data_IF_502862342971
#
_entry.id   IF_502862342971
#
_cell.length_a   1.000
_cell.length_b   1.000
_cell.length_c   1.000
_cell.angle_alpha   90.00
_cell.angle_beta   90.00
_cell.angle_gamma   90.00
#
_symmetry.space_group_name_H-M   'P 1'
#
loop_
_entity.id
_entity.type
_entity.pdbx_description
1 polymer ?
#
# COMPACT_ATOMS: atom_id res chain seq x y z
N UNK A 1 -19.49 9.12 -18.23
CA UNK A 1 -20.04 7.30 -18.24
C UNK A 1 -21.45 8.08 -17.62
N UNK A 2 -22.63 8.06 -17.81
CA UNK A 2 -24.04 8.15 -16.88
C UNK A 2 -23.76 6.82 -16.40
N UNK A 3 -24.18 7.28 -15.09
CA UNK A 3 -24.01 5.86 -13.75
C UNK A 3 -25.37 5.17 -13.78
N UNK A 4 -25.45 3.85 -14.05
CA UNK A 4 -26.16 2.89 -14.12
C UNK A 4 -27.59 2.82 -13.59
N UNK A 5 -28.63 2.81 -13.97
CA UNK A 5 -29.74 2.57 -12.76
C UNK A 5 -29.80 1.92 -11.40
N UNK A 6 -29.97 2.10 -10.34
CA UNK A 6 -29.89 1.60 -9.31
C UNK A 6 -30.69 -0.06 -9.82
N UNK A 7 -29.50 -1.18 -9.50
CA UNK A 7 -29.91 -2.39 -9.47
C UNK A 7 -30.25 -3.29 -8.06
N UNK A 8 -31.16 -2.49 -7.54
CA UNK A 8 -31.26 -3.24 -5.89
C UNK A 8 -30.64 -4.77 -5.54
N UNK A 9 -31.36 -5.96 -6.65
CA UNK A 9 -30.80 -7.33 -6.22
C UNK A 9 -29.78 -7.77 -7.19
N UNK A 10 -28.80 -6.83 -8.01
CA UNK A 10 -27.61 -6.85 -9.07
C UNK A 10 -28.58 -8.35 -10.12
N UNK A 11 -29.59 -8.17 -10.53
CA UNK A 11 -30.14 -9.00 -10.91
C UNK A 11 -29.52 -8.53 -12.55
N UNK A 12 -29.01 -9.81 -13.38
CA UNK A 12 -28.68 -10.12 -14.88
C UNK A 12 -26.97 -10.07 -14.35
N UNK A 13 -26.09 -9.98 -12.84
CA UNK A 13 -25.11 -9.92 -12.73
C UNK A 13 -24.46 -11.64 -12.63
N UNK A 14 -23.24 -11.94 -13.14
CA UNK A 14 -22.24 -13.15 -12.16
C UNK A 14 -21.16 -12.26 -11.50
N UNK A 15 -21.11 -13.13 -10.00
CA UNK A 15 -19.73 -12.65 -9.73
C UNK A 15 -18.98 -13.83 -10.27
N UNK A 16 -17.91 -13.93 -10.71
CA UNK A 16 -16.69 -14.76 -10.41
C UNK A 16 -15.83 -14.55 -9.65
N UNK A 17 -15.22 -15.46 -8.83
CA UNK A 17 -14.21 -15.02 -8.00
C UNK A 17 -12.79 -16.16 -8.45
N UNK A 18 -11.82 -15.23 -8.59
CA UNK A 18 -10.93 -16.22 -8.97
C UNK A 18 -9.45 -16.36 -7.77
N UNK A 19 -9.23 -17.22 -6.61
CA UNK A 19 -8.32 -16.85 -5.76
C UNK A 19 -7.48 -18.40 -5.17
N UNK A 20 -7.05 -18.20 -4.42
CA UNK A 20 -6.22 -19.28 -3.57
C UNK A 20 -6.68 -19.55 -2.48
N UNK A 21 -7.84 -18.72 -2.11
CA UNK A 21 -8.34 -19.08 -0.78
C UNK A 21 -10.39 -19.36 -1.22
N UNK A 22 -10.61 -20.03 -0.37
CA UNK A 22 -12.21 -19.96 -0.59
C UNK A 22 -12.58 -19.04 0.37
N UNK A 23 -13.35 -18.28 -0.51
CA UNK A 23 -14.44 -17.49 0.21
C UNK A 23 -15.49 -18.00 1.94
N UNK A 24 -15.51 -17.55 2.93
CA UNK A 24 -15.99 -17.94 3.59
C UNK A 24 -17.73 -18.45 2.93
N UNK A 25 -18.11 -19.83 3.57
CA UNK A 25 -19.33 -19.96 3.43
C UNK A 25 -20.61 -18.87 3.90
N UNK A 26 -19.98 -18.01 4.89
CA UNK A 26 -20.93 -17.43 5.27
C UNK A 26 -20.69 -16.10 4.89
N UNK A 27 -19.49 -15.72 4.18
CA UNK A 27 -19.86 -14.62 3.07
C UNK A 27 -20.72 -15.13 2.01
N UNK A 28 -20.62 -16.14 1.21
CA UNK A 28 -21.45 -16.23 0.03
C UNK A 28 -22.99 -16.33 0.55
N UNK A 29 -23.56 -16.51 1.72
CA UNK A 29 -24.54 -16.62 2.14
C UNK A 29 -25.02 -15.52 2.15
N UNK A 30 -24.54 -14.48 3.05
CA UNK A 30 -24.64 -13.22 3.03
C UNK A 30 -25.01 -12.41 2.00
N UNK A 31 -24.00 -12.48 0.47
CA UNK A 31 -24.22 -11.92 -0.66
C UNK A 31 -26.12 -12.59 -1.55
N UNK A 32 -26.06 -13.92 -1.00
CA UNK A 32 -27.04 -14.10 -1.38
C UNK A 32 -28.37 -13.86 -0.99
N UNK A 33 -28.01 -12.96 0.11
CA UNK A 33 -29.63 -12.79 1.11
C UNK A 33 -29.14 -11.06 0.90
N UNK A 34 -28.64 -10.30 0.19
CA UNK A 34 -28.68 -9.12 0.15
C UNK A 34 -28.86 -9.20 -0.99
N UNK A 35 -28.31 -9.80 -2.24
CA UNK A 35 -28.46 -9.93 -3.54
C UNK A 35 -28.52 -11.10 -4.16
N UNK A 36 -30.10 -11.21 -4.16
CA UNK A 36 -30.55 -12.40 -4.08
C UNK A 36 -30.93 -12.80 -5.91
N UNK A 37 -30.33 -11.68 -6.87
CA UNK A 37 -30.24 -12.17 -8.16
C UNK A 37 -28.96 -12.43 -8.70
N UNK A 38 -28.36 -12.02 -7.51
CA UNK A 38 -26.91 -12.00 -7.92
C UNK A 38 -25.94 -13.68 -8.54
N UNK A 39 -25.73 -14.48 -9.22
CA UNK A 39 -25.00 -15.33 -9.22
C UNK A 39 -23.88 -15.41 -8.85
N UNK A 40 -22.89 -16.72 -7.84
CA UNK A 40 -21.97 -15.83 -7.62
C UNK A 40 -20.99 -17.76 -7.77
N UNK A 41 -19.65 -17.66 -8.12
CA UNK A 41 -19.08 -18.63 -9.09
C UNK A 41 -17.46 -18.25 -8.09
N UNK A 42 -17.23 -19.27 -7.30
CA UNK A 42 -15.72 -19.12 -7.02
C UNK A 42 -14.66 -20.38 -7.28
N UNK A 43 -13.78 -20.28 -8.23
CA UNK A 43 -12.56 -21.44 -8.45
C UNK A 43 -11.75 -20.78 -7.93
N UNK A 44 -10.98 -22.18 -7.32
CA UNK A 44 -9.19 -21.81 -6.86
C UNK A 44 -8.35 -21.56 -7.81
N UNK A 45 -8.05 -20.44 -7.56
CA UNK A 45 -6.46 -19.63 -8.95
C UNK A 45 -5.52 -19.51 -7.81
N UNK A 46 -3.76 -19.65 -8.02
CA UNK A 46 -2.62 -18.99 -7.90
C UNK A 46 -3.02 -17.47 -7.96
N UNK A 47 -2.45 -16.52 -7.23
CA UNK A 47 -2.54 -15.28 -7.44
C UNK A 47 -1.72 -14.43 -8.61
N UNK A 48 -0.63 -15.53 -9.37
CA UNK A 48 0.31 -15.32 -10.42
C UNK A 48 0.00 -15.83 -11.91
N UNK A 49 -1.11 -17.06 -11.24
CA UNK A 49 -1.47 -18.07 -12.34
C UNK A 49 -2.33 -16.94 -13.61
N UNK A 50 -2.00 -17.07 -14.99
CA UNK A 50 -2.29 -15.73 -15.89
C UNK A 50 -3.43 -16.67 -16.59
N UNK A 51 -4.42 -17.99 -16.26
CA UNK A 51 -5.25 -18.66 -16.59
C UNK A 51 -5.89 -19.54 -15.62
N UNK A 52 -7.35 -20.12 -15.58
CA UNK A 52 -7.99 -20.61 -15.26
C UNK A 52 -7.31 -21.88 -15.90
N UNK A 53 -7.63 -23.03 -14.65
CA UNK A 53 -6.65 -24.49 -14.97
C UNK A 53 -7.52 -25.35 -15.72
N UNK A 54 -7.46 -27.04 -15.90
CA UNK A 54 -8.09 -27.68 -16.64
C UNK A 54 -9.52 -27.81 -16.05
N UNK A 55 -9.75 -27.68 -14.83
CA UNK A 55 -11.29 -27.81 -14.03
C UNK A 55 -12.11 -26.57 -14.38
N UNK A 56 -11.66 -25.53 -15.12
CA UNK A 56 -12.67 -24.21 -15.35
C UNK A 56 -13.13 -24.56 -16.82
N UNK A 57 -14.31 -24.37 -16.66
CA UNK A 57 -15.46 -24.53 -17.65
C UNK A 57 -15.58 -23.19 -18.99
N UNK A 58 -14.37 -22.93 -19.81
CA UNK A 58 -14.62 -22.06 -20.61
C UNK A 58 -15.69 -20.77 -20.81
N UNK A 59 -16.56 -21.97 -20.75
CA UNK A 59 -18.45 -21.93 -20.85
C UNK A 59 -18.65 -20.60 -20.09
N UNK A 60 -18.45 -20.56 -18.67
CA UNK A 60 -18.43 -19.75 -17.71
C UNK A 60 -18.34 -18.73 -17.75
N UNK A 61 -17.57 -17.83 -18.43
CA UNK A 61 -16.60 -16.75 -19.07
C UNK A 61 -17.93 -15.93 -19.47
N UNK A 62 -19.09 -16.98 -20.62
CA UNK A 62 -19.52 -16.03 -21.08
C UNK A 62 -20.49 -14.56 -20.60
N UNK A 63 -21.20 -15.14 -19.29
CA UNK A 63 -22.31 -14.31 -18.71
C UNK A 63 -21.24 -14.14 -17.01
N UNK A 64 -20.23 -14.04 -17.59
CA UNK A 64 -19.32 -13.16 -16.00
C UNK A 64 -19.77 -11.40 -16.53
N UNK A 65 -20.12 -10.80 -15.51
CA UNK A 65 -20.52 -9.41 -15.28
C UNK A 65 -19.36 -8.98 -14.40
N UNK A 66 -18.92 -9.17 -13.53
CA UNK A 66 -18.32 -9.30 -12.13
C UNK A 66 -16.95 -10.13 -11.89
N UNK A 67 -15.90 -9.81 -11.70
CA UNK A 67 -14.78 -10.78 -11.89
C UNK A 67 -13.58 -10.06 -10.67
N UNK A 68 -13.36 -11.10 -9.53
CA UNK A 68 -12.37 -10.65 -8.19
C UNK A 68 -11.47 -11.87 -8.68
N UNK A 69 -10.38 -11.23 -9.13
CA UNK A 69 -8.86 -12.13 -9.52
C UNK A 69 -7.67 -11.08 -8.77
N UNK A 70 -6.44 -12.21 -9.03
CA UNK A 70 -5.16 -11.87 -8.79
C UNK A 70 -4.67 -11.47 -10.53
N UNK A 71 -4.32 -12.00 -11.02
CA UNK A 71 -3.62 -11.62 -12.56
C UNK A 71 -4.31 -12.59 -13.49
N UNK A 72 -5.30 -13.26 -13.43
CA UNK A 72 -5.73 -14.21 -14.94
C UNK A 72 -7.09 -13.24 -15.20
N UNK A 73 -6.70 -12.53 -16.34
CA UNK A 73 -7.64 -11.82 -16.99
C UNK A 73 -8.09 -12.32 -18.08
N UNK A 74 -9.91 -12.73 -18.67
CA UNK A 74 -10.33 -12.95 -19.84
C UNK A 74 -9.70 -12.24 -21.21
N UNK A 75 -10.13 -12.61 -22.23
CA UNK A 75 -10.15 -11.44 -23.87
C UNK A 75 -11.38 -11.09 -23.35
N UNK A 76 -11.77 -9.57 -23.84
CA UNK A 76 -13.64 -9.72 -24.29
C UNK A 76 -14.47 -10.33 -25.14
N UNK A 77 -13.85 -10.77 -26.28
CA UNK A 77 -14.70 -11.84 -26.66
C UNK A 77 -14.89 -13.16 -25.71
N UNK A 78 -14.11 -13.47 -24.90
CA UNK A 78 -14.42 -15.27 -24.13
C UNK A 78 -15.28 -14.72 -22.84
N UNK A 79 -15.36 -13.36 -22.78
CA UNK A 79 -15.93 -12.47 -21.20
C UNK A 79 -17.00 -11.57 -22.22
N UNK A 80 -17.86 -11.12 -23.34
CA UNK A 80 -18.38 -10.00 -23.83
C UNK A 80 -19.17 -9.29 -22.75
N UNK A 81 -19.54 -9.80 -21.56
CA UNK A 81 -20.38 -8.94 -20.77
C UNK A 81 -19.75 -8.02 -19.62
N UNK A 82 -18.50 -8.27 -19.20
CA UNK A 82 -17.57 -8.70 -18.10
C UNK A 82 -17.72 -7.04 -18.13
N UNK A 83 -17.95 -6.02 -16.83
CA UNK A 83 -17.97 -5.07 -16.80
C UNK A 83 -17.19 -4.54 -15.75
N UNK A 84 -16.83 -5.24 -14.74
CA UNK A 84 -16.51 -4.58 -13.88
C UNK A 84 -15.11 -6.24 -13.08
N UNK A 85 -13.82 -5.45 -13.26
CA UNK A 85 -13.03 -6.30 -11.83
C UNK A 85 -12.15 -6.02 -10.74
N UNK A 86 -12.52 -6.22 -9.74
CA UNK A 86 -11.93 -6.28 -8.81
C UNK A 86 -10.31 -7.35 -8.66
N UNK A 87 -9.42 -6.16 -8.36
CA UNK A 87 -7.88 -6.94 -8.25
C UNK A 87 -7.96 -7.38 -6.74
N UNK A 88 -7.56 -8.48 -6.55
CA UNK A 88 -6.63 -8.46 -5.26
C UNK A 88 -5.45 -7.73 -4.68
N UNK A 89 -4.57 -7.13 -5.29
CA UNK A 89 -3.88 -6.56 -5.46
C UNK A 89 -3.76 -4.59 -4.96
N UNK A 90 -3.22 -4.55 -4.23
CA UNK A 90 -3.36 -2.81 -3.91
C UNK A 90 -2.63 -2.01 -5.04
N UNK A 91 -1.95 -2.74 -6.04
CA UNK A 91 -1.48 -2.04 -7.28
C UNK A 91 -1.97 -2.62 -8.69
N UNK A 92 -1.98 -1.88 -9.30
CA UNK A 92 -2.12 -2.72 -11.29
C UNK A 92 -0.91 -2.97 -11.99
N UNK A 93 0.72 -2.67 -11.81
CA UNK A 93 1.39 -2.57 -12.55
C UNK A 93 1.46 -4.06 -13.42
N UNK A 94 1.10 -5.34 -12.99
CA UNK A 94 1.29 -6.36 -13.57
C UNK A 94 0.11 -6.51 -14.59
N UNK A 95 -0.84 -5.92 -14.81
CA UNK A 95 -2.51 -5.86 -15.93
C UNK A 95 -2.03 -4.61 -16.80
N UNK A 96 -1.25 -3.56 -16.37
CA UNK A 96 -1.44 -2.35 -17.33
C UNK A 96 -1.27 -2.38 -18.93
N UNK A 97 -0.53 -3.79 -19.60
CA UNK A 97 -0.09 -3.85 -20.91
C UNK A 97 -1.26 -4.52 -21.53
N UNK A 98 -2.24 -5.28 -20.52
CA UNK A 98 -3.13 -6.13 -20.65
C UNK A 98 -4.45 -5.36 -21.83
N UNK A 99 -4.88 -6.22 -22.89
CA UNK A 99 -5.56 -5.36 -23.50
C UNK A 99 -7.16 -5.63 -23.35
N UNK A 100 -7.76 -6.41 -22.24
CA UNK A 100 -8.66 -5.59 -21.45
C UNK A 100 -8.70 -4.66 -20.48
N UNK A 101 -7.61 -4.34 -20.20
CA UNK A 101 -7.44 -3.16 -19.62
C UNK A 101 -7.41 -2.13 -20.46
N UNK A 102 -5.97 -1.80 -21.45
CA UNK A 102 -6.14 -0.78 -22.48
C UNK A 102 -7.32 -0.62 -23.40
N UNK A 103 -7.59 -2.01 -24.21
CA UNK A 103 -8.24 -1.54 -25.20
C UNK A 103 -10.38 -1.71 -25.12
N UNK A 104 -10.90 -1.74 -23.48
CA UNK A 104 -12.05 -1.57 -23.46
C UNK A 104 -12.51 -0.97 -22.60
N UNK A 105 -13.80 -0.51 -22.04
CA UNK A 105 -14.58 -0.05 -21.26
C UNK A 105 -14.67 -0.72 -19.50
N UNK A 106 -14.39 -1.93 -19.38
CA UNK A 106 -14.14 -2.55 -18.23
C UNK A 106 -13.29 -1.80 -17.42
N UNK A 107 -14.72 -1.82 -16.54
CA UNK A 107 -13.87 -0.69 -14.67
C UNK A 107 -12.69 -1.47 -13.68
N UNK A 108 -11.63 -0.95 -13.65
CA UNK A 108 -10.76 -1.74 -12.77
C UNK A 108 -10.50 -1.29 -11.61
N UNK A 109 -10.81 -1.83 -10.76
CA UNK A 109 -10.32 -1.28 -9.31
C UNK A 109 -9.45 -2.43 -8.45
N UNK A 110 -8.51 -1.52 -7.90
CA UNK A 110 -7.69 -1.87 -6.52
C UNK A 110 -8.29 -2.64 -5.52
N UNK A 111 -7.18 -3.33 -4.41
CA UNK A 111 -7.62 -3.54 -3.18
C UNK A 111 -6.54 -2.50 -2.52
N UNK A 112 -6.51 -0.75 -3.04
CA UNK A 112 -6.14 -0.27 -2.06
C UNK A 112 -6.58 0.15 -0.87
N UNK A 113 -5.79 0.46 0.13
CA UNK A 113 -6.14 0.93 1.63
C UNK A 113 -6.23 -0.73 2.66
N UNK A 114 -5.78 -1.89 2.28
CA UNK A 114 -6.05 -3.00 2.45
C UNK A 114 -4.70 -3.40 3.37
N UNK A 115 -3.50 -2.74 3.15
CA UNK A 115 -2.69 -2.94 3.82
C UNK A 115 -2.09 -1.55 4.75
N UNK A 116 -2.63 -0.74 5.03
CA UNK A 116 -2.88 0.31 5.93
C UNK A 116 -1.84 0.19 7.40
N UNK A 117 -3.45 -0.93 7.66
CA UNK A 117 -2.80 -1.54 9.66
C UNK A 117 -1.98 -1.76 9.68
N UNK A 118 -1.64 -3.03 8.70
CA UNK A 118 -0.38 -3.69 8.89
C UNK A 118 1.29 -2.99 8.51
N UNK A 119 0.90 -2.57 7.42
CA UNK A 119 2.06 -1.31 7.56
C UNK A 119 2.55 -0.44 8.03
N UNK A 120 1.46 0.02 8.91
CA UNK A 120 1.22 1.13 9.77
C UNK A 120 2.15 0.63 11.26
N UNK A 121 1.80 -0.58 11.62
CA UNK A 121 2.12 -1.28 12.68
C UNK A 121 3.61 -1.70 12.33
N UNK A 122 4.46 -1.76 11.19
CA UNK A 122 5.64 -2.31 10.89
C UNK A 122 6.35 -1.49 11.11
N UNK A 123 6.10 0.23 10.56
CA UNK A 123 6.57 1.70 10.30
C UNK A 123 6.94 1.37 11.65
N UNK A 124 6.17 1.55 12.57
CA UNK A 124 5.99 2.15 13.93
C UNK A 124 6.73 1.16 15.07
N UNK A 125 6.88 -0.09 14.07
CA UNK A 125 7.24 -1.33 15.21
C UNK A 125 9.09 -0.86 15.27
N UNK A 126 9.43 -1.04 13.70
CA UNK A 126 10.53 -1.22 13.08
C UNK A 126 11.50 0.10 13.68
N UNK A 127 10.88 1.54 14.06
CA UNK A 127 11.50 2.80 14.27
C UNK A 127 11.62 2.87 15.82
N UNK A 128 10.71 2.47 16.76
CA UNK A 128 10.50 2.43 18.34
C UNK A 128 11.77 1.03 18.38
N UNK A 129 11.84 0.01 17.81
CA UNK A 129 12.52 -1.16 17.90
C UNK A 129 14.05 -0.10 18.00
N UNK A 130 14.27 0.13 17.20
CA UNK A 130 15.14 1.38 16.38
C UNK A 130 16.04 2.10 18.13
N UNK A 131 14.84 2.89 18.02
CA UNK A 131 14.40 3.96 18.97
C UNK A 131 15.02 3.74 20.74
N UNK A 132 14.62 2.38 21.16
CA UNK A 132 14.58 1.50 22.22
C UNK A 132 16.02 0.71 22.17
N UNK A 133 16.59 0.71 21.30
CA UNK A 133 18.06 -0.06 21.32
C UNK A 133 17.40 -1.96 21.38
N UNK A 134 16.55 -1.94 20.88
CA UNK A 134 15.79 -3.42 20.76
C UNK A 134 16.50 -4.83 20.19
N UNK A 135 17.57 -4.55 18.95
CA UNK A 135 18.06 -5.30 18.17
C UNK A 135 20.16 -5.62 19.43
N UNK A 136 20.32 -4.46 19.45
CA UNK A 136 21.36 -4.31 20.74
C UNK A 136 21.29 -5.45 22.00
N UNK A 137 19.81 -4.65 22.91
CA UNK A 137 19.41 -5.61 23.67
C UNK A 137 19.34 -7.40 23.56
N UNK A 138 18.12 -8.06 22.64
CA UNK A 138 18.06 -8.67 21.77
C UNK A 138 19.35 -9.61 21.83
N UNK A 139 20.73 -9.11 21.46
CA UNK A 139 21.86 -9.45 21.15
C UNK A 139 22.44 -9.82 22.61
N UNK A 140 22.21 -8.85 23.20
CA UNK A 140 22.83 -9.30 24.87
C UNK A 140 21.92 -10.29 25.32
N UNK A 141 20.39 -9.92 25.58
CA UNK A 141 19.99 -11.03 25.84
C UNK A 141 20.21 -12.83 25.63
N UNK A 142 20.14 -13.01 24.38
CA UNK A 142 21.10 -13.85 23.38
C UNK A 142 21.90 -14.56 23.72
N UNK A 143 22.63 -13.78 24.44
CA UNK A 143 24.31 -13.64 25.22
C UNK A 143 24.55 -14.31 26.75
N UNK A 144 23.14 -13.95 27.16
CA UNK A 144 22.79 -14.06 28.17
C UNK A 144 23.85 -12.85 29.32
N UNK A 145 23.98 -11.89 28.70
CA UNK A 145 24.43 -10.75 29.18
C UNK A 145 23.54 -9.50 29.80
N UNK A 146 23.48 -9.36 30.93
CA UNK A 146 22.71 -8.70 31.88
C UNK A 146 23.05 -7.07 32.05
N UNK A 147 23.21 -6.39 30.76
CA UNK A 147 24.08 -4.68 30.51
C UNK A 147 23.21 -4.03 30.30
N UNK A 148 23.27 -2.79 31.62
CA UNK A 148 22.72 -1.90 31.57
C UNK A 148 23.84 -0.43 30.77
N UNK A 149 22.85 -0.12 29.86
CA UNK A 149 23.23 1.08 29.17
C UNK A 149 23.07 2.26 29.84
N UNK A 150 24.08 3.85 29.77
CA UNK A 150 23.38 4.65 30.17
C UNK A 150 23.13 5.42 28.93
N UNK A 151 22.86 4.96 27.67
CA UNK A 151 22.25 5.67 26.46
C UNK A 151 20.87 5.99 26.64
N UNK A 152 20.62 6.87 26.41
CA UNK A 152 18.90 7.48 26.60
C UNK A 152 18.57 7.45 25.27
N UNK A 153 16.90 6.84 25.68
CA UNK A 153 15.93 6.99 24.73
C UNK A 153 15.14 8.15 24.19
N UNK A 154 14.60 8.50 22.96
CA UNK A 154 14.31 10.29 22.48
C UNK A 154 12.80 9.15 22.63
N UNK A 155 11.43 9.71 22.58
CA UNK A 155 10.46 9.22 23.09
C UNK A 155 9.42 9.45 21.67
N UNK A 156 8.65 9.25 21.22
CA UNK A 156 7.77 9.98 19.81
C UNK A 156 7.24 11.27 20.28
N UNK A 157 6.86 12.13 21.32
CA UNK A 157 6.46 12.96 21.81
C UNK A 157 7.20 14.30 21.89
N UNK A 158 6.03 14.84 20.42
CA UNK A 158 6.41 16.21 19.64
C UNK A 158 7.66 16.35 19.04
N UNK A 159 8.25 14.84 18.48
CA UNK A 159 8.87 14.31 17.15
C UNK A 159 8.13 14.24 16.08
N UNK A 160 8.94 14.97 14.74
CA UNK A 160 8.27 15.06 13.36
C UNK A 160 8.18 14.16 12.45
N UNK A 161 7.40 13.30 11.89
CA UNK A 161 6.97 12.14 10.98
C UNK A 161 7.03 13.00 9.71
N UNK A 162 7.63 12.50 8.75
CA UNK A 162 7.38 13.01 7.05
C UNK A 162 6.97 11.59 6.73
N UNK A 163 5.92 11.58 5.62
CA UNK A 163 5.40 10.69 5.00
C UNK A 163 5.67 11.04 3.12
N UNK A 164 6.29 10.35 2.74
CA UNK A 164 6.47 11.01 1.76
C UNK A 164 5.50 9.57 0.52
N UNK A 165 4.48 10.80 0.24
CA UNK A 165 3.25 9.51 -0.49
C UNK A 165 2.12 9.55 0.96
N UNK A 166 1.08 10.93 0.17
CA UNK A 166 0.55 10.62 1.59
C UNK A 166 -1.00 9.92 1.11
N UNK A 167 -0.73 8.40 0.45
CA UNK A 167 -1.66 7.87 0.44
C UNK A 167 -2.62 6.58 1.24
N UNK A 168 -3.34 5.78 1.27
CA UNK A 168 -3.70 4.90 2.01
C UNK A 168 -2.71 4.30 3.08
N UNK A 169 -1.66 4.24 2.98
CA UNK A 169 -0.55 3.80 4.02
C UNK A 169 -0.31 5.02 4.75
N UNK A 170 0.23 6.23 3.77
CA UNK A 170 0.24 7.33 4.60
C UNK A 170 -0.41 8.25 5.77
N UNK A 171 -2.01 7.79 5.00
CA UNK A 171 -3.32 8.10 6.28
C UNK A 171 -3.43 7.33 7.42
N UNK A 172 -3.14 6.32 7.17
CA UNK A 172 -2.61 5.35 8.62
C UNK A 172 -1.76 5.50 8.93
N UNK A 173 -1.35 5.56 8.56
CA UNK A 173 0.45 5.93 9.47
C UNK A 173 0.22 6.99 10.25
N UNK A 174 0.03 8.33 9.73
CA UNK A 174 -0.36 9.11 10.47
C UNK A 174 -1.46 9.27 11.53
N UNK A 175 -2.51 8.74 11.23
CA UNK A 175 -3.34 8.12 12.21
C UNK A 175 -3.04 7.69 13.34
N UNK A 176 -1.64 6.86 13.41
CA UNK A 176 -1.14 5.88 14.77
C UNK A 176 -0.02 6.87 14.94
N UNK A 177 1.15 7.92 14.33
CA UNK A 177 1.95 8.39 14.62
C UNK A 177 1.28 9.51 15.70
N UNK A 178 0.40 10.24 14.65
CA UNK A 178 -0.31 11.09 15.92
C UNK A 178 -1.20 11.31 17.30
N UNK A 179 -1.13 9.60 17.40
CA UNK A 179 -1.65 8.85 18.46
C UNK A 179 -0.19 8.62 19.31
N UNK A 180 0.69 8.27 18.48
CA UNK A 180 2.07 8.46 19.75
C UNK A 180 2.87 9.42 20.15
N UNK A 181 2.18 10.69 19.43
CA UNK A 181 2.09 12.00 20.10
C UNK A 181 3.15 13.01 18.99
N UNK A 182 3.79 12.30 17.60
CA UNK A 182 4.29 12.74 16.86
C UNK A 182 3.37 13.87 15.85
N UNK A 183 4.01 14.75 15.62
CA UNK A 183 3.98 16.03 14.55
C UNK A 183 4.17 14.95 13.08
N UNK A 184 2.82 15.48 12.34
CA UNK A 184 2.69 14.94 11.15
C UNK A 184 3.19 15.67 9.59
N UNK A 185 3.99 15.67 8.93
CA UNK A 185 4.43 16.29 7.57
C UNK A 185 4.09 15.85 6.79
N UNK A 186 2.97 15.95 5.41
CA UNK A 186 2.72 15.01 4.48
C UNK A 186 3.41 16.32 3.16
N UNK A 187 3.88 14.78 2.14
CA UNK A 187 4.03 15.34 1.14
C UNK A 187 3.22 14.41 0.19
N UNK A 188 3.01 15.42 -1.23
CA UNK A 188 2.12 14.59 -2.02
C UNK A 188 2.74 15.31 -3.44
N UNK A 189 2.45 15.02 -4.85
CA UNK A 189 2.72 15.01 -5.97
C UNK A 189 1.87 16.64 -5.94
N UNK A 190 0.66 16.67 -5.81
CA UNK A 190 -0.55 17.78 -6.09
C UNK A 190 -0.40 18.84 -4.60
N UNK A 191 -0.64 19.88 -4.40
CA UNK A 191 -1.32 20.47 -3.49
C UNK A 191 -2.53 20.20 -3.07
N UNK A 192 -2.48 20.30 -2.05
CA UNK A 192 -3.55 19.95 -0.96
C UNK A 192 -4.36 21.23 -0.28
N UNK A 193 -4.66 22.42 -0.58
CA UNK A 193 -4.16 23.77 -0.02
C UNK A 193 -5.27 23.76 1.33
N UNK A 194 -7.00 23.13 0.43
CA UNK A 194 -8.27 23.13 1.09
C UNK A 194 -8.18 21.75 1.98
N UNK A 195 -9.47 22.23 3.18
CA UNK A 195 -9.74 21.29 3.18
C UNK A 195 -10.46 19.95 2.62
N UNK A 196 -11.16 20.63 1.34
CA UNK A 196 -12.15 19.68 0.51
C UNK A 196 -10.93 18.44 -0.63
N UNK A 197 -9.93 19.78 -0.70
CA UNK A 197 -8.46 18.76 -1.60
C UNK A 197 -8.42 17.86 -0.86
N UNK A 198 -8.32 18.06 0.30
CA UNK A 198 -7.16 16.46 1.47
C UNK A 198 -8.03 15.63 1.37
N UNK A 199 -9.53 15.78 1.22
CA UNK A 199 -10.04 14.38 1.20
C UNK A 199 -9.70 12.93 0.47
N UNK A 200 -10.08 12.24 1.19
CA UNK A 200 -9.66 10.89 0.49
C UNK A 200 -11.10 9.80 0.38
N UNK A 201 -11.14 9.21 -0.85
CA UNK A 201 -12.75 8.27 -0.79
C UNK A 201 -12.36 7.33 -1.36
N UNK A 202 -11.14 6.96 -1.21
CA UNK A 202 -10.20 5.26 -1.77
C UNK A 202 -11.03 4.73 0.06
N UNK A 203 -10.83 3.27 -0.38
CA UNK A 203 -11.34 2.38 0.91
C UNK A 203 -10.29 2.96 1.98
N UNK A 204 -10.64 2.64 3.34
CA UNK A 204 -10.12 2.74 4.61
C UNK A 204 -11.28 1.45 5.73
N UNK A 205 -10.48 0.71 6.13
CA UNK A 205 -10.81 -0.06 7.18
C UNK A 205 -11.90 0.74 7.78
N UNK A 206 -13.11 1.01 8.20
CA UNK A 206 -14.06 1.86 9.18
C UNK A 206 -13.25 2.57 10.76
N UNK A 207 -13.38 3.37 10.75
CA UNK A 207 -12.31 4.12 11.88
C UNK A 207 -11.11 4.20 11.61
N UNK A 208 -10.34 3.68 10.67
CA UNK A 208 -9.11 4.09 9.91
C UNK A 208 -8.65 5.06 9.34
N UNK A 209 -7.40 5.08 8.73
CA UNK A 209 -7.31 6.25 7.91
C UNK A 209 -6.92 7.78 8.48
N UNK A 210 -6.78 8.55 7.35
CA UNK A 210 -7.31 9.74 7.42
C UNK A 210 -8.43 10.41 6.44
N UNK A 211 -9.25 9.94 6.38
CA UNK A 211 -10.16 10.02 4.95
C UNK A 211 -10.37 11.79 4.96
N UNK A 212 -10.56 12.81 6.03
CA UNK A 212 -10.34 14.23 6.23
C UNK A 212 -9.20 14.90 6.20
N UNK A 213 -8.37 14.02 5.80
CA UNK A 213 -6.73 14.80 5.72
C UNK A 213 -6.51 15.49 7.04
N UNK A 214 -6.94 15.46 8.33
CA UNK A 214 -6.77 16.34 9.24
C UNK A 214 -5.54 16.10 10.55
N UNK A 215 -4.77 14.59 10.30
CA UNK A 215 -3.38 14.60 10.85
C UNK A 215 -2.35 15.67 10.68
N UNK A 216 -1.96 15.38 9.16
CA UNK A 216 -1.07 16.36 9.01
C UNK A 216 -0.95 17.82 9.31
N UNK A 217 0.22 18.30 10.23
CA UNK A 217 0.22 19.57 10.79
C UNK A 217 1.03 20.56 9.59
N UNK A 218 1.46 19.88 8.57
CA UNK A 218 1.84 20.36 7.55
C UNK A 218 2.22 19.55 6.24
N UNK A 219 1.70 20.57 4.99
CA UNK A 219 1.57 19.85 3.95
C UNK A 219 2.40 20.42 2.86
N UNK A 220 3.46 19.33 2.18
CA UNK A 220 4.07 20.11 1.45
C UNK A 220 3.98 19.10 0.06
N UNK A 221 4.09 20.14 -1.12
CA UNK A 221 3.97 19.21 -2.42
C UNK A 221 4.73 20.09 -3.28
N UNK A 222 4.91 19.07 -5.18
CA UNK A 222 5.57 19.90 -6.07
C UNK A 222 6.51 18.51 -6.42
N UNK A 223 7.35 18.86 -7.84
CA UNK A 223 7.67 17.86 -8.57
C UNK A 223 9.31 18.03 -8.56
N UNK A 224 9.34 19.34 -7.63
CA UNK A 224 10.99 19.67 -8.06
C UNK A 224 11.90 19.49 -7.17
N UNK A 225 12.90 19.38 -7.45
CA UNK A 225 14.38 18.96 -6.24
C UNK A 225 14.23 20.07 -4.80
N UNK A 226 13.81 21.10 -5.39
CA UNK A 226 13.28 21.86 -4.38
C UNK A 226 12.43 22.18 -3.51
N UNK A 227 11.21 21.54 -3.87
CA UNK A 227 9.91 21.39 -3.09
C UNK A 227 10.02 20.08 -2.30
N UNK A 228 10.49 18.93 -3.07
CA UNK A 228 10.85 17.68 -2.27
C UNK A 228 12.45 18.24 -0.90
N UNK A 229 13.63 18.85 -1.19
CA UNK A 229 14.06 19.49 0.11
C UNK A 229 13.56 20.90 1.19
N UNK A 230 12.91 21.02 0.40
CA UNK A 230 11.97 21.98 2.01
C UNK A 230 11.09 20.91 2.64
N UNK A 231 10.10 19.77 2.32
CA UNK A 231 9.81 18.62 2.55
C UNK A 231 11.14 18.13 3.73
N UNK A 232 12.29 17.69 3.16
CA UNK A 232 13.07 16.48 3.58
C UNK A 232 13.70 17.49 4.83
N UNK A 233 14.09 18.91 4.62
CA UNK A 233 14.47 20.16 5.49
C UNK A 233 13.52 20.25 6.65
N UNK A 234 12.14 19.74 6.60
CA UNK A 234 11.10 20.47 7.86
C UNK A 234 11.14 19.84 9.33
N UNK A 235 12.70 18.89 9.48
CA UNK A 235 13.07 19.12 10.90
C UNK A 235 12.49 17.25 10.91
N UNK A 236 12.47 16.22 10.03
CA UNK A 236 12.03 15.44 10.38
C UNK A 236 13.19 13.81 11.15
N UNK A 237 12.39 13.78 11.94
CA UNK A 237 12.54 12.57 12.70
C UNK A 237 12.96 10.90 12.43
N UNK A 238 12.07 10.66 11.97
CA UNK A 238 11.45 9.69 10.51
C UNK A 238 10.85 10.30 9.39
N UNK A 239 11.39 9.53 8.27
CA UNK A 239 10.88 9.72 7.65
C UNK A 239 10.33 8.27 6.77
N UNK A 240 8.83 8.40 6.43
CA UNK A 240 8.34 6.86 5.89
C UNK A 240 8.52 7.13 4.64
N UNK A 241 8.70 6.36 3.21
CA UNK A 241 8.79 6.50 1.77
C UNK A 241 7.39 5.50 1.51
N UNK A 242 6.30 5.95 0.62
CA UNK A 242 5.14 5.46 0.93
C UNK A 242 4.61 6.12 -0.54
N UNK A 243 5.87 6.56 -1.78
CA UNK A 243 5.35 6.90 -3.24
C UNK A 243 5.21 5.34 -3.82
N UNK A 244 4.75 5.63 -4.80
CA UNK A 244 4.69 4.20 -6.03
C UNK A 244 6.16 4.75 -7.02
N UNK A 245 6.28 3.73 -7.25
CA UNK A 245 7.25 3.30 -8.32
C UNK A 245 7.11 4.06 -9.69
N UNK A 246 7.70 5.01 -10.08
CA UNK A 246 7.73 5.78 -11.69
C UNK A 246 9.38 6.19 -11.95
N UNK A 247 9.29 6.52 -13.40
CA UNK A 247 10.62 7.26 -13.93
C UNK A 247 11.21 8.11 -12.94
N UNK A 248 9.87 8.61 -12.57
CA UNK A 248 10.17 9.92 -11.95
C UNK A 248 10.47 10.15 -10.33
N UNK A 249 10.24 8.60 -9.64
CA UNK A 249 10.20 8.42 -8.58
C UNK A 249 11.67 7.46 -8.12
N UNK A 250 12.26 7.01 -9.06
CA UNK A 250 13.23 5.81 -8.97
C UNK A 250 14.44 6.75 -8.70
N UNK A 251 15.60 6.85 -7.51
CA UNK A 251 16.18 7.52 -6.98
C UNK A 251 16.17 8.55 -6.50
N UNK A 252 14.40 8.57 -5.85
CA UNK A 252 13.85 10.03 -5.64
C UNK A 252 14.89 10.30 -4.46
N UNK A 253 15.46 9.60 -3.51
CA UNK A 253 15.80 9.86 -2.56
C UNK A 253 17.48 9.32 -2.67
N UNK A 254 18.63 10.37 -3.42
CA UNK A 254 20.05 10.00 -3.46
C UNK A 254 20.58 10.45 -2.53
N UNK A 255 22.64 10.41 -2.84
CA UNK A 255 23.05 11.41 -1.89
C UNK A 255 22.89 13.40 -1.62
N UNK A 256 22.23 13.80 -2.59
CA UNK A 256 21.95 15.00 -2.35
C UNK A 256 20.53 15.42 -1.24
N UNK A 257 19.71 14.05 -1.59
CA UNK A 257 18.79 14.05 -0.65
C UNK A 257 18.82 13.92 0.83
N UNK A 258 19.77 12.78 0.92
CA UNK A 258 20.19 12.10 2.34
C UNK A 258 21.20 12.99 3.26
N UNK A 259 21.91 14.22 2.41
CA UNK A 259 22.42 15.09 3.34
C UNK A 259 21.43 15.70 3.75
N UNK A 260 20.48 16.09 3.09
CA UNK A 260 19.09 16.80 3.63
C UNK A 260 19.02 16.61 5.04
N UNK A 261 18.35 15.11 4.87
CA UNK A 261 17.90 14.81 6.27
C UNK A 261 19.14 14.61 7.53
N UNK A 262 20.48 15.24 7.05
CA UNK A 262 22.07 15.11 7.81
C UNK A 262 21.07 16.08 9.20
N UNK A 263 20.56 17.02 9.14
CA UNK A 263 20.43 18.18 9.73
C UNK A 263 19.82 17.56 11.13
N UNK A 264 18.72 16.08 11.06
CA UNK A 264 17.94 15.70 12.27
C UNK A 264 18.27 14.26 12.49
N UNK A 265 19.42 14.25 11.42
CA UNK A 265 19.96 12.58 11.50
C UNK A 265 18.68 12.16 11.60
N UNK A 266 17.84 12.08 10.15
CA UNK A 266 16.68 11.59 10.32
C UNK A 266 16.90 9.83 10.54
N UNK A 267 15.87 9.07 10.96
CA UNK A 267 15.65 7.75 10.80
C UNK A 267 14.94 7.07 8.94
N UNK A 268 15.01 6.22 8.67
CA UNK A 268 14.18 6.28 7.10
C UNK A 268 13.53 4.68 7.33
N UNK A 269 12.41 4.65 6.65
CA UNK A 269 11.31 3.90 7.17
C UNK A 269 11.07 3.26 5.03
N UNK A 270 11.40 2.70 4.58
CA UNK A 270 10.98 2.45 3.10
C UNK A 270 10.24 1.16 3.48
N UNK A 271 9.17 1.33 2.38
CA UNK A 271 7.89 0.13 2.65
C UNK A 271 7.30 0.00 1.50
N UNK A 272 7.88 0.85 0.45
CA UNK A 272 7.11 1.09 -0.87
C UNK A 272 7.96 0.48 -1.90
N UNK A 273 9.12 0.71 -2.81
CA UNK A 273 9.73 -0.04 -3.48
C UNK A 273 11.23 0.33 -3.53
N UNK A 274 12.29 -0.81 -3.50
CA UNK A 274 13.90 -0.52 -3.41
C UNK A 274 14.58 0.44 -4.29
N UNK A 275 13.83 0.45 -5.40
CA UNK A 275 14.56 1.74 -6.53
C UNK A 275 14.54 3.18 -6.16
N UNK A 276 13.55 3.34 -4.91
CA UNK A 276 13.26 4.82 -4.73
C UNK A 276 14.31 5.39 -4.01
N UNK A 277 15.13 4.51 -3.64
CA UNK A 277 16.21 4.98 -2.74
C UNK A 277 17.31 4.50 -3.50
N UNK A 278 18.27 5.24 -3.74
CA UNK A 278 19.63 4.79 -4.18
C UNK A 278 20.03 3.83 -3.36
N UNK A 279 20.60 3.11 -3.01
CA UNK A 279 20.93 1.94 -2.70
C UNK A 279 22.07 2.20 -1.99
N UNK A 280 23.52 2.61 -2.87
CA UNK A 280 24.78 2.74 -2.53
C UNK A 280 25.13 3.97 -1.73
N UNK A 281 24.32 5.05 -1.87
CA UNK A 281 23.78 6.25 -1.28
C UNK A 281 23.46 6.48 0.10
N UNK A 282 22.58 5.23 0.27
CA UNK A 282 21.93 4.63 1.54
C UNK A 282 23.05 4.01 2.59
N UNK A 283 23.41 3.33 1.99
CA UNK A 283 24.57 2.48 2.62
C UNK A 283 25.98 3.11 3.18
N UNK A 284 26.42 4.29 2.16
CA UNK A 284 27.02 5.49 2.66
C UNK A 284 26.88 6.26 3.84
N UNK A 285 25.46 6.65 3.68
CA UNK A 285 24.60 7.63 4.65
C UNK A 285 24.73 6.99 5.73
N UNK A 286 24.58 5.54 6.00
CA UNK A 286 24.26 4.75 7.36
C UNK A 286 25.92 5.04 8.00
N UNK A 287 26.38 4.79 6.99
CA UNK A 287 27.93 4.11 7.72
C UNK A 287 29.06 5.36 7.91
N UNK A 288 28.74 6.45 7.44
CA UNK A 288 28.57 7.83 7.66
C UNK A 288 28.47 8.44 8.60
N UNK A 289 26.88 8.04 9.39
CA UNK A 289 26.01 8.71 10.29
C UNK A 289 24.84 9.80 9.74
N UNK A 290 25.36 10.25 8.03
CA UNK A 290 24.47 11.08 7.93
C UNK A 290 22.82 11.46 8.02
N UNK A 291 22.71 9.52 8.15
CA UNK A 291 21.38 9.38 8.66
C UNK A 291 21.50 8.41 9.97
N UNK A 292 20.45 8.26 11.04
CA UNK A 292 20.80 7.78 12.14
C UNK A 292 20.50 6.26 12.05
N UNK A 293 19.84 5.81 11.41
CA UNK A 293 19.45 4.45 10.92
C UNK A 293 18.52 4.18 9.67
N UNK A 294 17.87 3.29 9.50
CA UNK A 294 16.84 2.55 8.44
C UNK A 294 16.38 1.50 8.67
N UNK A 295 15.09 1.41 8.36
CA UNK A 295 14.37 -0.15 8.03
C UNK A 295 13.82 0.25 6.57
N UNK A 296 13.64 -1.28 6.09
CA UNK A 296 13.42 -1.40 4.81
C UNK A 296 12.54 -3.13 4.45
N UNK A 297 11.57 -2.65 4.35
CA UNK A 297 10.98 -3.88 3.63
C UNK A 297 11.24 -4.18 2.58
N UNK A 298 11.62 -3.70 1.86
CA UNK A 298 12.17 -3.60 0.10
C UNK A 298 13.23 -3.19 -0.66
N UNK A 299 13.56 -4.05 -1.07
CA UNK A 299 15.24 -3.53 -1.46
C UNK A 299 15.52 -3.77 -2.78
N UNK A 300 16.73 -3.30 -3.42
CA UNK A 300 17.14 -3.32 -4.78
C UNK A 300 18.59 -3.68 -5.11
N UNK A 301 19.02 -4.62 -5.08
CA UNK A 301 18.10 -5.65 -5.68
C UNK A 301 17.26 -6.54 -5.26
N UNK A 302 15.96 -7.75 -5.57
CA UNK A 302 15.01 -8.03 -4.87
C UNK A 302 14.88 -9.30 -5.73
N UNK A 303 15.28 -10.64 -5.22
CA UNK A 303 15.72 -10.58 -3.57
C UNK A 303 16.77 -10.22 -3.32
N UNK A 304 17.14 -9.75 -2.04
CA UNK A 304 18.39 -9.66 -1.72
C UNK A 304 19.60 -10.37 -1.64
N UNK A 305 20.71 -10.41 -2.46
CA UNK A 305 21.56 -11.11 -2.11
C UNK A 305 22.57 -11.67 -1.38
N UNK A 306 22.50 -12.77 -0.73
CA UNK A 306 23.52 -12.98 0.17
C UNK A 306 25.29 -12.19 0.07
N UNK A 307 25.59 -11.79 1.24
CA UNK A 307 26.84 -11.52 1.38
C UNK A 307 26.42 -9.70 0.30
N UNK A 308 25.35 -9.18 -0.39
CA UNK A 308 25.15 -7.58 -0.65
C UNK A 308 25.55 -6.83 0.75
N UNK A 309 25.93 -5.33 0.70
CA UNK A 309 26.59 -4.41 1.73
C UNK A 309 25.37 -4.20 2.87
N UNK A 310 23.96 -4.10 2.23
CA UNK A 310 23.17 -4.24 2.86
C UNK A 310 22.98 -4.44 3.82
N UNK A 311 23.45 -6.42 4.34
CA UNK A 311 23.32 -7.00 4.72
C UNK A 311 24.08 -6.56 6.43
N UNK A 312 25.04 -5.43 6.13
CA UNK A 312 26.37 -5.29 7.24
C UNK A 312 26.25 -3.78 7.26
N UNK A 313 25.48 -2.91 6.61
CA UNK A 313 25.38 -1.38 6.89
C UNK A 313 25.14 -1.32 8.03
N UNK A 314 25.24 -0.30 8.90
CA UNK A 314 25.20 0.05 10.15
C UNK A 314 23.30 0.79 10.61
N UNK A 315 22.67 0.01 11.47
CA UNK A 315 21.49 0.58 11.82
C UNK A 315 20.54 0.29 11.05
N UNK A 316 20.63 -0.86 10.26
CA UNK A 316 19.65 -0.99 9.43
C UNK A 316 18.83 -2.72 9.77
N UNK A 317 17.91 -2.02 10.00
CA UNK A 317 16.23 -3.45 9.48
C UNK A 317 16.07 -3.89 8.10
N UNK A 318 16.04 -5.20 8.29
CA UNK A 318 15.70 -5.29 6.94
C UNK A 318 14.21 -7.09 7.13
N UNK A 319 13.41 -6.74 6.12
CA UNK A 319 12.23 -7.72 6.67
C UNK A 319 12.08 -7.77 4.85
N UNK A 320 11.68 -9.44 4.58
CA UNK A 320 12.16 -9.65 2.92
C UNK A 320 10.71 -9.14 2.46
N UNK A 321 9.93 -8.21 2.60
CA UNK A 321 8.76 -7.45 1.58
C UNK A 321 8.12 -8.56 2.36
N UNK A 322 7.59 -7.68 3.37
CA UNK A 322 6.52 -8.93 4.04
C UNK A 322 5.47 -7.82 5.00
N UNK A 323 5.82 -6.06 5.34
CA UNK A 323 5.40 -5.53 5.73
C UNK A 323 3.80 -5.10 5.27
N UNK A 324 3.20 -5.71 4.52
CA UNK A 324 1.94 -5.95 3.91
C UNK A 324 1.07 -7.23 3.68
N UNK A 325 1.98 -8.26 4.77
CA UNK A 325 1.36 -9.82 5.08
C UNK A 325 0.57 -9.47 5.96
N UNK A 326 -0.65 -9.49 6.07
CA UNK A 326 -1.50 -9.87 7.18
C UNK A 326 -2.83 -11.05 7.01
N UNK A 327 -3.35 -11.83 8.13
CA UNK A 327 -3.74 -12.44 8.61
C UNK A 327 -5.56 -12.02 8.18
N UNK A 328 -5.82 -11.03 7.82
CA UNK A 328 -6.74 -9.99 8.06
C UNK A 328 -6.94 -9.67 6.47
N UNK A 329 -5.94 -9.97 5.93
CA UNK A 329 -6.15 -9.56 3.84
C UNK A 329 -7.06 -10.27 3.29
N UNK A 330 -7.63 -11.04 3.60
CA UNK A 330 -8.87 -11.43 2.94
C UNK A 330 -10.11 -11.04 2.98
N UNK A 331 -10.33 -10.57 4.54
CA UNK A 331 -11.51 -10.01 5.03
C UNK A 331 -11.48 -8.37 4.46
N UNK A 332 -10.30 -7.90 4.54
CA UNK A 332 -10.12 -6.41 3.87
C UNK A 332 -10.53 -6.49 2.29
N UNK A 333 -9.90 -7.15 1.25
CA UNK A 333 -10.55 -7.24 0.12
C UNK A 333 -11.63 -7.25 -0.15
N UNK A 334 -12.37 -8.54 0.65
CA UNK A 334 -14.14 -9.08 0.34
C UNK A 334 -14.47 -7.54 0.69
N UNK A 335 -14.02 -6.73 1.69
CA UNK A 335 -14.61 -5.54 2.28
C UNK A 335 -14.91 -4.30 1.22
N UNK A 336 -13.81 -4.49 0.22
CA UNK A 336 -13.97 -3.84 -0.70
C UNK A 336 -14.70 -4.42 -1.45
N UNK A 337 -14.63 -5.46 -2.35
CA UNK A 337 -16.02 -5.97 -2.92
C UNK A 337 -16.98 -5.66 -2.46
N UNK A 338 -17.65 -6.02 -1.29
CA UNK A 338 -18.77 -5.61 -0.70
C UNK A 338 -19.14 -3.77 -0.54
N UNK A 339 -18.45 -3.13 -0.69
CA UNK A 339 -18.28 -1.75 -1.18
C UNK A 339 -18.88 -1.39 -2.29
N UNK A 340 -17.73 -1.72 -3.15
CA UNK A 340 -18.73 -2.21 -4.69
C UNK A 340 -19.76 -2.65 -5.37
N UNK A 341 -19.74 -3.87 -4.95
CA UNK A 341 -21.16 -4.44 -4.92
C UNK A 341 -22.58 -3.81 -4.47
N UNK A 342 -22.65 -2.62 -2.91
CA UNK A 342 -23.38 -1.55 -2.82
C UNK A 342 -23.35 -0.89 -3.76
N UNK A 343 -22.17 -0.14 -4.27
CA UNK A 343 -22.33 0.74 -4.80
C UNK A 343 -22.73 0.53 -5.98
N UNK A 344 -22.86 -0.45 -6.65
CA UNK A 344 -22.91 -0.89 -8.01
C UNK A 344 -24.59 -1.01 -7.99
N UNK A 345 -25.42 -1.69 -7.12
CA UNK A 345 -26.71 -2.06 -6.37
C UNK A 345 -27.50 -0.42 -6.62
N UNK A 346 -26.77 0.29 -5.90
CA UNK A 346 -27.23 1.91 -6.20
C UNK A 346 -26.68 2.66 -6.66
N UNK A 347 -26.19 2.11 -7.72
CA UNK A 347 -26.23 3.01 -9.36
C UNK A 347 -24.86 3.89 -8.97
N UNK A 348 -24.22 3.74 -7.93
CA UNK A 348 -22.82 5.23 -7.56
C UNK A 348 -21.94 3.93 -8.35
N UNK A 349 -20.46 5.19 -8.15
CA UNK A 349 -19.67 5.06 -8.48
C UNK A 349 -18.58 3.92 -8.14
N UNK A 350 -18.26 3.17 -8.48
CA UNK A 350 -17.20 2.07 -7.95
C UNK A 350 -15.78 3.04 -6.90
N UNK A 351 -15.51 2.65 -6.06
CA UNK A 351 -14.54 3.03 -5.07
C UNK A 351 -12.81 2.19 -5.94
N UNK A 352 -11.87 2.73 -5.50
CA UNK A 352 -10.22 2.51 -5.87
C UNK A 352 -10.26 2.12 -7.82
N UNK A 353 -11.02 2.72 -8.23
CA UNK A 353 -10.85 2.72 -9.46
C UNK A 353 -9.81 2.98 -10.33
N UNK A 354 -8.85 2.49 -11.03
CA UNK A 354 -7.66 2.39 -11.52
C UNK A 354 -7.73 3.40 -12.78
N UNK A 355 -7.12 4.56 -12.34
CA UNK A 355 -7.12 5.70 -13.67
C UNK A 355 -6.17 5.04 -15.05
N UNK A 356 -6.63 4.79 -16.04
CA UNK A 356 -6.33 4.04 -16.85
C UNK A 356 -4.93 4.65 -17.83
N UNK A 357 -4.78 5.97 -17.87
CA UNK A 357 -3.51 6.70 -18.07
C UNK A 357 -2.64 7.10 -17.03
N UNK A 358 -3.21 7.06 -16.27
CA UNK A 358 -2.15 6.70 -15.05
C UNK A 358 -1.27 5.51 -14.66
N UNK A 359 -1.97 4.79 -14.74
CA UNK A 359 -1.67 3.31 -14.37
C UNK A 359 -1.82 3.19 -12.38
N UNK A 360 -2.15 4.22 -11.86
CA UNK A 360 -2.91 3.90 -10.40
C UNK A 360 -4.27 4.36 -10.31
#
# INVERSE_FOLDING_TARGET
MLLPPPNKTLQGHKLLILSSWTPPPEYVDKLRSEYPDLAVVHHKLEFSDKKPGAGFDPAEWKDVTILLTGSALPTIDEAPKLQYVQLQSAGANHILKDPLFKDTNVSFCTANGVHGPQISEWIITTYLSFQHHLPKYIDSYRAGHWQRGDELVEDAVGRTIGILGYGSIGRQTARVATALGFKVHAYTLHPRPTPESRRDNSYTPPGLGDPEGKFPSAWFSGASKADLHAFLGSGLDLLVVATPLTDKTSHLLAAPELAVLAGRRTFISNIARGPIINTDDLVAALDDGTVRGAALDVTDPEPLPDGHPLWKAKNLLITPHISGMSASYQDRVLAILDLNLKRLSEGRKLTNLVNKKEGY
#
